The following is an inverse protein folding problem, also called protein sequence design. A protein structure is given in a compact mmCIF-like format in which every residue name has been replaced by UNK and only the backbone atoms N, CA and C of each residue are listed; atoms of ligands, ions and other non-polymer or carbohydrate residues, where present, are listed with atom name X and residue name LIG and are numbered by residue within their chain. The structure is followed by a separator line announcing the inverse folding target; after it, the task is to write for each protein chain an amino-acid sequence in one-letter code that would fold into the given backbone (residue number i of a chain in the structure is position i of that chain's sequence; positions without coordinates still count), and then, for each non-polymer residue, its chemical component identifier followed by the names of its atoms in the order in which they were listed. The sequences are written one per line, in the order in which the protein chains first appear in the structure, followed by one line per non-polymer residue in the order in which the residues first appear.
data_IF_009580524013
#
_entry.id   IF_009580524013
#
_cell.length_a   1.000
_cell.length_b   1.000
_cell.length_c   1.000
_cell.angle_alpha   90.00
_cell.angle_beta   90.00
_cell.angle_gamma   90.00
#
_symmetry.space_group_name_H-M   'P 1'
#
loop_
_entity.id
_entity.type
_entity.pdbx_description
1 polymer ?
#
# COMPACT_ATOMS: atom_id res chain seq x y z
N UNK A 1 -27.81 -6.73 9.81
CA UNK A 1 -28.04 -5.52 9.31
C UNK A 1 -26.65 -4.38 9.30
N UNK A 2 -25.95 -4.20 10.22
CA UNK A 2 -24.76 -3.37 10.26
C UNK A 2 -23.89 -3.88 8.85
N UNK A 3 -23.53 -5.45 9.28
CA UNK A 3 -22.42 -5.28 7.97
C UNK A 3 -23.58 -4.78 6.31
N UNK A 4 -24.49 -5.27 6.10
CA UNK A 4 -25.12 -5.09 4.83
C UNK A 4 -24.79 -3.38 4.70
N UNK A 5 -25.69 -2.46 5.22
CA UNK A 5 -25.11 -1.32 5.71
C UNK A 5 -24.24 -0.50 5.93
N UNK A 6 -23.27 -1.32 6.05
CA UNK A 6 -21.22 -0.42 5.54
C UNK A 6 -20.70 -0.83 4.11
N UNK A 7 -21.17 -2.44 3.81
CA UNK A 7 -20.98 -2.59 2.50
C UNK A 7 -21.96 -1.91 0.88
N UNK A 8 -22.93 -1.92 1.45
CA UNK A 8 -23.97 -1.00 0.84
C UNK A 8 -22.95 0.51 0.27
N UNK A 9 -22.38 0.96 1.17
CA UNK A 9 -21.68 2.27 1.01
C UNK A 9 -20.06 2.61 0.00
N UNK A 10 -19.70 1.11 -0.20
CA UNK A 10 -18.51 0.48 -0.64
C UNK A 10 -18.62 0.68 -2.30
N UNK A 11 -19.73 -0.08 -2.23
CA UNK A 11 -20.61 0.02 -4.10
C UNK A 11 -20.42 0.81 -4.93
N UNK A 12 -19.77 1.01 -5.79
CA UNK A 12 -19.71 2.08 -6.70
C UNK A 12 -19.21 3.14 -5.88
N UNK A 13 -18.31 3.02 -5.15
CA UNK A 13 -17.83 4.16 -4.38
C UNK A 13 -17.17 5.67 -5.31
N UNK A 14 -16.81 5.60 -6.45
CA UNK A 14 -15.90 6.72 -7.50
C UNK A 14 -17.39 7.56 -8.39
N UNK A 15 -18.61 6.51 -8.24
CA UNK A 15 -19.80 7.28 -9.40
C UNK A 15 -21.01 7.76 -7.51
N UNK A 16 -21.74 8.18 -8.42
CA UNK A 16 -22.62 8.63 -7.88
C UNK A 16 -24.04 7.85 -7.33
N UNK A 17 -24.23 8.21 -5.61
CA UNK A 17 -24.48 6.97 -4.87
C UNK A 17 -25.86 6.53 -5.58
N UNK A 18 -25.95 5.50 -5.38
CA UNK A 18 -27.71 5.14 -6.35
C UNK A 18 -28.36 4.75 -4.86
N UNK A 19 -27.99 4.96 -3.85
CA UNK A 19 -29.34 4.25 -3.14
C UNK A 19 -30.02 5.68 -2.26
N UNK A 20 -30.99 5.61 -2.83
CA UNK A 20 -31.69 6.58 -2.09
C UNK A 20 -32.09 6.90 -0.75
N UNK A 21 -31.98 5.99 0.24
CA UNK A 21 -32.15 6.01 1.51
C UNK A 21 -30.82 6.57 2.11
N UNK A 22 -29.90 5.98 1.37
CA UNK A 22 -28.27 6.89 1.88
C UNK A 22 -28.51 8.01 1.67
N UNK A 23 -28.84 8.51 0.78
CA UNK A 23 -29.05 9.90 0.43
C UNK A 23 -29.80 10.99 1.30
N UNK A 24 -30.81 10.16 1.79
CA UNK A 24 -32.08 10.52 2.46
C UNK A 24 -31.24 10.73 3.60
N UNK A 25 -30.46 9.85 4.37
CA UNK A 25 -29.60 10.26 5.76
C UNK A 25 -28.60 10.81 5.36
N UNK A 26 -27.98 10.94 4.42
CA UNK A 26 -26.93 11.98 4.32
C UNK A 26 -27.60 13.47 4.06
N UNK A 27 -28.76 13.49 3.49
CA UNK A 27 -29.12 15.05 3.37
C UNK A 27 -29.68 15.59 4.51
N UNK A 28 -30.03 14.47 5.55
CA UNK A 28 -30.53 15.32 6.69
C UNK A 28 -29.30 15.54 7.80
N UNK A 29 -28.75 15.04 7.56
CA UNK A 29 -27.06 14.74 8.73
C UNK A 29 -26.76 16.28 8.63
N UNK A 30 -26.52 17.01 9.67
CA UNK A 30 -25.91 18.41 10.54
C UNK A 30 -24.52 18.01 10.92
N UNK A 31 -23.54 18.20 9.77
CA UNK A 31 -22.29 17.71 10.43
C UNK A 31 -22.04 18.98 11.32
N UNK A 32 -22.26 20.38 11.50
CA UNK A 32 -22.28 21.87 12.37
C UNK A 32 -22.62 20.86 13.89
N UNK A 33 -23.83 20.34 13.85
CA UNK A 33 -24.44 19.80 15.24
C UNK A 33 -23.65 18.85 16.08
N UNK A 34 -22.53 19.46 16.45
CA UNK A 34 -21.15 18.91 17.54
C UNK A 34 -22.42 17.59 18.89
N UNK A 35 -23.06 18.03 19.17
CA UNK A 35 -23.35 17.29 20.38
C UNK A 35 -23.38 16.33 20.34
N UNK A 36 -23.62 15.49 18.48
CA UNK A 36 -23.88 14.46 18.31
C UNK A 36 -22.23 13.46 18.70
N UNK A 37 -21.10 14.05 18.93
CA UNK A 37 -19.64 13.29 18.96
C UNK A 37 -19.17 13.35 20.15
N UNK A 38 -18.32 12.70 20.63
CA UNK A 38 -17.49 12.58 22.01
C UNK A 38 -16.36 13.18 21.88
N UNK A 39 -16.08 14.05 20.50
CA UNK A 39 -15.18 14.93 20.02
C UNK A 39 -15.50 16.12 19.74
N UNK A 40 -15.94 17.55 20.09
CA UNK A 40 -16.31 18.56 19.11
C UNK A 40 -14.99 19.25 18.77
N UNK A 41 -14.18 19.06 19.35
CA UNK A 41 -12.65 20.11 18.67
C UNK A 41 -12.16 19.36 17.56
N UNK A 42 -12.25 17.94 17.46
CA UNK A 42 -11.90 17.11 15.94
C UNK A 42 -12.94 17.65 14.84
N UNK A 43 -14.25 17.05 15.53
CA UNK A 43 -15.11 17.08 14.36
C UNK A 43 -15.16 19.01 13.89
N UNK A 44 -14.45 20.04 14.62
CA UNK A 44 -14.80 21.55 14.70
C UNK A 44 -13.17 21.48 13.03
N UNK A 45 -12.37 20.69 13.39
CA UNK A 45 -11.13 20.67 12.61
C UNK A 45 -11.38 20.17 10.96
N UNK A 46 -12.48 18.90 10.85
CA UNK A 46 -12.74 18.77 9.83
C UNK A 46 -13.53 19.35 9.17
N UNK A 47 -14.80 20.34 10.04
CA UNK A 47 -15.61 21.32 9.78
C UNK A 47 -14.61 22.40 8.68
N UNK A 48 -13.88 22.98 9.92
CA UNK A 48 -13.00 23.98 9.53
C UNK A 48 -12.05 23.49 7.55
N UNK A 49 -11.60 22.20 7.92
CA UNK A 49 -10.89 22.09 6.45
C UNK A 49 -12.07 21.88 5.26
N UNK A 50 -13.18 21.37 5.53
CA UNK A 50 -14.49 20.83 4.63
C UNK A 50 -14.93 22.58 4.45
N UNK A 51 -14.91 23.21 4.93
CA UNK A 51 -15.09 24.97 4.26
C UNK A 51 -13.76 25.61 3.62
N UNK A 52 -13.17 24.95 3.62
CA UNK A 52 -11.77 25.57 3.30
C UNK A 52 -11.02 24.50 2.11
N UNK A 53 -12.48 23.69 1.19
CA UNK A 53 -11.95 22.83 0.43
C UNK A 53 -11.20 21.76 1.01
N UNK A 54 -11.91 20.59 0.30
CA UNK A 54 -10.90 19.07 0.65
C UNK A 54 -10.66 18.72 -0.79
N UNK A 55 -9.67 17.66 -1.07
CA UNK A 55 -9.71 17.05 -2.32
C UNK A 55 -10.95 16.84 -3.19
N UNK A 56 -11.41 17.66 -4.04
CA UNK A 56 -12.19 17.35 -5.28
C UNK A 56 -12.44 16.10 -5.10
N UNK A 57 -13.85 15.70 -5.69
CA UNK A 57 -13.73 14.49 -6.27
C UNK A 57 -13.87 13.69 -7.03
N UNK A 58 -13.19 12.88 -7.94
CA UNK A 58 -12.67 12.34 -8.93
C UNK A 58 -11.31 12.46 -9.17
N UNK A 59 -10.78 13.41 -8.10
CA UNK A 59 -9.47 13.26 -8.01
C UNK A 59 -8.86 11.99 -7.30
N UNK A 60 -7.25 11.64 -7.80
CA UNK A 60 -6.77 10.78 -6.68
C UNK A 60 -6.07 10.85 -5.51
N UNK A 61 -6.87 10.16 -4.50
CA UNK A 61 -6.07 9.91 -3.38
C UNK A 61 -4.68 9.59 -3.22
N UNK A 62 -4.17 10.26 -2.12
CA UNK A 62 -2.57 9.97 -2.56
C UNK A 62 -2.18 9.60 -0.71
N UNK A 63 -1.99 8.30 -0.31
CA UNK A 63 -2.01 8.47 1.10
C UNK A 63 -0.95 8.71 1.60
N UNK A 64 0.08 8.81 0.89
CA UNK A 64 1.31 9.29 1.20
C UNK A 64 1.40 10.91 0.55
N UNK A 65 0.61 11.58 0.27
CA UNK A 65 0.42 12.73 0.60
C UNK A 65 -0.03 13.56 1.45
N UNK A 66 0.92 14.19 2.62
CA UNK A 66 0.71 15.04 3.65
C UNK A 66 -0.93 15.59 3.92
N UNK A 67 -1.46 16.43 3.35
CA UNK A 67 -2.80 17.05 3.19
C UNK A 67 -3.92 16.09 2.52
N UNK A 68 -3.93 15.01 1.80
CA UNK A 68 -4.42 14.39 1.57
C UNK A 68 -5.02 13.20 3.09
N UNK A 69 -3.86 12.99 3.27
CA UNK A 69 -3.97 12.15 4.58
C UNK A 69 -4.69 12.81 5.53
N UNK A 70 -3.90 14.10 6.23
CA UNK A 70 -4.41 14.70 6.91
C UNK A 70 -6.18 14.93 6.73
N UNK A 71 -6.70 15.45 5.76
CA UNK A 71 -7.88 15.46 5.39
C UNK A 71 -8.81 14.49 5.87
N UNK A 72 -8.11 12.92 5.31
CA UNK A 72 -8.53 11.58 5.11
C UNK A 72 -8.86 11.58 7.22
N UNK A 73 -7.87 11.57 7.88
CA UNK A 73 -7.65 11.75 9.10
C UNK A 73 -9.08 12.22 9.80
N UNK A 74 -9.17 13.51 9.91
CA UNK A 74 -10.19 14.36 9.81
C UNK A 74 -11.56 13.93 9.62
N UNK A 75 -11.76 13.44 8.74
CA UNK A 75 -13.08 12.24 7.94
C UNK A 75 -13.07 10.99 8.94
N UNK A 76 -12.21 10.37 9.40
CA UNK A 76 -11.85 9.45 10.05
C UNK A 76 -12.50 9.71 11.63
N UNK A 77 -11.83 11.19 11.93
CA UNK A 77 -12.25 11.81 13.70
C UNK A 77 -14.09 11.93 13.46
N UNK A 78 -14.28 12.29 12.47
CA UNK A 78 -15.96 12.48 12.53
C UNK A 78 -16.79 10.84 12.38
N UNK A 79 -16.08 10.07 12.07
CA UNK A 79 -16.76 8.96 12.14
C UNK A 79 -16.39 8.00 13.55
N UNK A 80 -15.34 8.10 13.81
CA UNK A 80 -14.36 7.71 15.37
C UNK A 80 -15.39 8.22 16.22
N UNK A 81 -15.43 9.76 16.65
CA UNK A 81 -16.37 10.38 18.06
C UNK A 81 -17.40 10.31 17.33
N UNK A 82 -18.11 9.79 16.85
CA UNK A 82 -19.71 9.71 16.39
C UNK A 82 -20.22 9.00 17.77
N UNK A 83 -21.06 9.38 18.52
CA UNK A 83 -21.46 8.74 20.00
C UNK A 83 -21.80 7.38 19.67
N UNK A 84 -22.89 7.37 18.30
CA UNK A 84 -23.30 5.84 18.52
C UNK A 84 -23.28 5.49 16.84
N UNK A 85 -23.91 4.25 16.64
CA UNK A 85 -23.92 3.31 15.37
C UNK A 85 -24.37 4.24 14.54
N UNK A 86 -25.19 5.24 14.86
CA UNK A 86 -26.35 5.64 13.81
C UNK A 86 -25.90 6.90 13.80
N UNK A 87 -25.73 7.58 14.22
CA UNK A 87 -24.57 8.91 14.09
C UNK A 87 -23.15 8.67 12.80
N UNK A 88 -23.15 7.39 13.47
CA UNK A 88 -21.43 6.96 12.03
C UNK A 88 -21.60 7.11 11.20
N UNK A 89 -23.24 6.19 10.86
CA UNK A 89 -23.96 5.90 9.60
C UNK A 89 -24.52 6.67 9.00
N UNK A 90 -25.08 7.91 9.47
CA UNK A 90 -25.26 8.83 8.72
C UNK A 90 -24.12 9.80 8.39
N UNK A 91 -23.16 9.88 9.33
CA UNK A 91 -22.00 10.48 8.50
C UNK A 91 -21.49 10.11 7.66
N UNK A 92 -21.31 8.79 7.60
CA UNK A 92 -20.88 7.84 6.90
C UNK A 92 -21.84 8.21 5.51
N UNK A 93 -23.03 8.28 5.25
CA UNK A 93 -24.15 8.26 4.06
C UNK A 93 -23.71 9.70 3.90
N UNK A 94 -23.71 10.97 4.77
CA UNK A 94 -23.39 12.10 4.29
C UNK A 94 -21.36 12.73 3.57
N UNK A 95 -20.45 11.76 4.08
CA UNK A 95 -19.28 11.88 3.39
C UNK A 95 -19.28 11.03 2.04
N UNK A 96 -19.96 10.24 1.98
CA UNK A 96 -20.15 8.89 0.47
C UNK A 96 -20.63 9.86 -0.77
N UNK A 97 -21.31 11.18 -0.30
CA UNK A 97 -22.10 12.09 -1.85
C UNK A 97 -21.02 13.11 -1.36
N UNK A 98 -20.35 13.51 -0.66
CA UNK A 98 -19.81 14.83 -0.67
C UNK A 98 -17.77 15.24 -0.48
N UNK A 99 -17.57 14.26 0.23
CA UNK A 99 -15.92 14.00 0.47
C UNK A 99 -15.11 13.29 -0.80
N UNK A 100 -14.16 13.69 -1.51
CA UNK A 100 -13.63 12.66 -2.47
C UNK A 100 -13.79 10.78 -2.20
N UNK A 101 -14.27 9.97 -2.88
CA UNK A 101 -13.92 8.33 -2.79
C UNK A 101 -12.70 7.98 -2.91
N UNK A 102 -11.77 8.26 -2.76
CA UNK A 102 -10.54 7.47 -2.21
C UNK A 102 -10.59 7.55 -0.77
N UNK A 103 -10.61 9.42 -0.15
CA UNK A 103 -10.58 9.75 1.68
C UNK A 103 -11.68 8.67 2.05
N UNK A 104 -12.81 8.78 1.49
CA UNK A 104 -13.89 8.38 2.24
C UNK A 104 -13.63 6.94 2.47
N UNK A 105 -13.39 5.87 1.21
CA UNK A 105 -13.36 4.44 1.38
C UNK A 105 -11.80 4.52 2.28
N UNK A 106 -11.01 5.23 2.24
CA UNK A 106 -10.03 5.03 3.25
C UNK A 106 -10.54 4.86 5.11
N UNK A 107 -10.90 6.38 4.84
CA UNK A 107 -11.58 6.95 6.24
C UNK A 107 -12.45 5.80 7.33
N UNK A 108 -13.47 5.68 6.01
CA UNK A 108 -14.65 4.35 6.69
C UNK A 108 -14.19 3.56 6.55
N UNK A 109 -13.02 2.48 5.91
CA UNK A 109 -12.27 1.04 6.05
C UNK A 109 -11.76 1.16 7.83
N UNK A 110 -11.08 2.44 7.83
CA UNK A 110 -10.20 2.16 9.08
C UNK A 110 -11.45 2.39 10.28
N UNK A 111 -12.49 3.38 10.01
CA UNK A 111 -13.36 3.59 11.37
C UNK A 111 -14.06 2.37 11.35
N UNK A 112 -14.30 2.06 10.49
CA UNK A 112 -15.24 0.01 10.59
C UNK A 112 -13.99 -1.01 11.83
N UNK A 113 -12.47 -0.68 10.76
CA UNK A 113 -11.63 -1.85 11.87
C UNK A 113 -11.89 -1.17 13.62
N UNK A 114 -11.96 -0.12 13.30
CA UNK A 114 -11.12 0.60 15.19
C UNK A 114 -12.43 1.30 15.59
N UNK A 115 -13.84 1.20 15.34
CA UNK A 115 -14.74 1.47 16.55
C UNK A 115 -15.14 0.51 17.03
N UNK A 116 -15.96 0.21 18.28
CA UNK A 116 -16.07 -0.73 19.22
C UNK A 116 -17.66 -1.13 18.53
N UNK A 117 -18.23 -0.46 18.13
CA UNK A 117 -19.86 -0.97 17.76
C UNK A 117 -19.82 -1.53 16.45
N UNK A 118 -18.61 -1.76 15.47
CA UNK A 118 -18.47 -1.91 14.54
C UNK A 118 -17.65 -3.54 14.61
N UNK A 119 -17.33 -3.97 15.75
CA UNK A 119 -16.68 -5.14 15.92
C UNK A 119 -17.32 -6.48 15.38
N UNK A 120 -16.71 -7.17 14.61
CA UNK A 120 -17.06 -8.37 13.78
C UNK A 120 -17.72 -8.15 12.35
N UNK A 121 -17.54 -6.80 12.09
CA UNK A 121 -17.68 -6.49 10.61
C UNK A 121 -16.88 -6.39 10.01
N UNK A 122 -16.98 -7.18 8.61
CA UNK A 122 -15.98 -7.78 7.60
C UNK A 122 -15.95 -6.74 6.59
N UNK A 123 -14.76 -6.55 6.06
CA UNK A 123 -14.40 -5.16 5.42
C UNK A 123 -14.51 -5.86 3.92
N UNK A 124 -14.89 -5.29 2.66
CA UNK A 124 -15.21 -5.91 1.52
C UNK A 124 -13.66 -5.61 0.86
N UNK A 125 -13.40 -6.85 -0.03
CA UNK A 125 -11.87 -6.85 -0.97
C UNK A 125 -11.45 -5.80 -1.61
N UNK A 126 -10.45 -5.05 -1.46
CA UNK A 126 -10.54 -3.79 -1.98
C UNK A 126 -10.12 -3.57 -3.56
N UNK A 127 -9.79 -5.14 -3.51
CA UNK A 127 -9.94 -5.23 -4.94
C UNK A 127 -11.28 -5.44 -6.04
N UNK A 128 -12.41 -5.32 -5.22
CA UNK A 128 -14.14 -5.32 -5.61
C UNK A 128 -14.28 -3.80 -5.44
N UNK A 129 -13.79 -2.91 -4.33
CA UNK A 129 -14.03 -1.53 -4.71
C UNK A 129 -13.10 -0.93 -5.40
N UNK A 130 -11.71 -1.24 -5.42
CA UNK A 130 -11.10 -0.21 -6.41
C UNK A 130 -10.40 -1.19 -7.81
N UNK A 131 -11.09 -1.73 -8.33
CA UNK A 131 -10.13 -2.70 -9.21
C UNK A 131 -9.29 -2.41 -10.01
N UNK A 132 -9.45 -1.03 -10.67
CA UNK A 132 -8.63 -0.40 -11.25
C UNK A 132 -7.02 -0.65 -10.96
N UNK A 133 -6.90 -0.95 -9.47
CA UNK A 133 -5.14 -0.60 -9.23
C UNK A 133 -4.85 -2.65 -8.96
N UNK A 134 -5.81 -3.47 -9.03
CA UNK A 134 -5.86 -4.77 -8.74
C UNK A 134 -5.28 -5.64 -10.12
N UNK A 135 -6.43 -5.30 -11.04
CA UNK A 135 -6.57 -5.53 -12.23
C UNK A 135 -5.94 -4.48 -13.69
N UNK A 136 -5.29 -5.55 -14.64
CA UNK A 136 -4.39 -4.73 -15.95
C UNK A 136 -5.34 -3.61 -16.39
N UNK A 137 -4.70 -2.44 -16.90
CA UNK A 137 -5.99 -1.62 -17.94
C UNK A 137 -6.43 -2.27 -18.95
N UNK A 138 -5.34 -2.95 -19.89
CA UNK A 138 -5.91 -3.28 -20.57
C UNK A 138 -7.47 -3.87 -20.37
N UNK A 139 -7.41 -4.91 -19.53
CA UNK A 139 -8.94 -5.72 -18.83
C UNK A 139 -9.76 -4.27 -18.74
N UNK A 140 -9.50 -3.58 -17.85
CA UNK A 140 -10.54 -2.54 -17.59
C UNK A 140 -11.22 -1.56 -18.60
N UNK A 141 -9.72 -1.87 -19.40
CA UNK A 141 -10.64 -1.13 -20.89
C UNK A 141 -11.39 -2.00 -21.77
N UNK A 142 -11.26 -3.45 -21.81
CA UNK A 142 -12.00 -4.29 -22.40
C UNK A 142 -13.35 -4.11 -21.67
N UNK A 143 -13.49 -4.20 -20.35
CA UNK A 143 -14.62 -4.35 -20.00
C UNK A 143 -15.91 -3.33 -19.75
N UNK A 144 -14.77 -1.78 -20.46
CA UNK A 144 -15.49 -0.60 -20.35
C UNK A 144 -15.91 -0.90 -21.87
N UNK A 145 -15.44 -1.41 -22.92
CA UNK A 145 -16.00 -1.28 -24.12
C UNK A 145 -17.03 -2.27 -24.26
N UNK A 146 -17.22 -3.89 -23.78
CA UNK A 146 -18.46 -4.24 -23.37
C UNK A 146 -19.58 -3.64 -23.10
N UNK A 147 -19.10 -2.67 -21.92
CA UNK A 147 -20.53 -1.95 -20.89
C UNK A 147 -21.08 -1.05 -21.68
N UNK A 148 -19.92 -0.36 -22.88
CA UNK A 148 -20.73 0.23 -23.84
C UNK A 148 -21.22 -0.11 -24.91
N UNK A 149 -21.00 -1.26 -24.96
CA UNK A 149 -22.09 -2.20 -26.15
C UNK A 149 -23.11 -2.79 -25.54
N UNK A 150 -23.82 -2.06 -24.27
CA UNK A 150 -24.84 -2.90 -22.97
C UNK A 150 -24.79 -4.17 -23.01
N UNK A 151 -23.88 -4.68 -22.76
CA UNK A 151 -23.44 -6.18 -22.14
C UNK A 151 -23.54 -5.60 -20.70
N UNK A 152 -23.72 -6.80 -20.04
CA UNK A 152 -24.55 -6.65 -18.59
C UNK A 152 -23.59 -7.54 -17.57
N UNK A 153 -22.77 -8.58 -18.39
CA UNK A 153 -22.06 -10.01 -17.70
C UNK A 153 -21.33 -9.85 -18.58
N UNK A 154 -19.61 -10.14 -18.29
CA UNK A 154 -18.85 -10.22 -19.41
C UNK A 154 -18.21 -10.69 -18.59
N UNK A 155 -16.89 -11.89 -19.36
CA UNK A 155 -15.66 -12.64 -18.69
C UNK A 155 -14.42 -12.02 -19.37
N UNK A 156 -13.75 -11.15 -18.44
CA UNK A 156 -12.86 -10.29 -19.35
C UNK A 156 -11.34 -10.89 -18.46
N UNK A 157 -10.42 -11.79 -19.91
CA UNK A 157 -9.11 -11.97 -18.89
C UNK A 157 -8.54 -11.28 -18.80
N UNK A 158 -7.95 -10.77 -17.16
CA UNK A 158 -7.05 -9.86 -16.67
C UNK A 158 -5.24 -10.94 -16.64
N UNK A 159 -4.63 -10.74 -17.64
CA UNK A 159 -3.46 -11.41 -16.95
C UNK A 159 -2.11 -10.41 -16.54
N UNK A 160 -1.79 -10.37 -15.91
CA UNK A 160 -0.49 -9.51 -15.25
C UNK A 160 0.72 -9.96 -15.35
N UNK A 161 0.65 -11.50 -15.72
CA UNK A 161 1.73 -12.40 -15.55
C UNK A 161 2.31 -12.63 -17.37
N UNK A 162 1.07 -12.37 -18.37
CA UNK A 162 1.76 -13.18 -19.29
C UNK A 162 2.47 -12.84 -20.24
N UNK A 163 3.47 -11.88 -19.91
CA UNK A 163 4.36 -11.48 -21.13
C UNK A 163 6.01 -12.16 -20.55
N UNK A 164 5.99 -13.02 -20.35
CA UNK A 164 7.20 -13.87 -20.20
C UNK A 164 7.71 -14.95 -20.13
N UNK A 165 6.73 -15.97 -20.87
CA UNK A 165 7.03 -17.14 -20.70
C UNK A 165 5.72 -17.95 -22.11
N UNK A 166 4.63 -17.57 -22.04
CA UNK A 166 3.60 -18.11 -22.79
C UNK A 166 3.58 -17.63 -24.08
N UNK A 167 3.60 -16.62 -24.56
CA UNK A 167 3.85 -16.12 -25.66
C UNK A 167 5.03 -16.58 -26.73
N UNK A 168 6.11 -17.24 -25.90
CA UNK A 168 7.49 -17.23 -26.68
C UNK A 168 7.22 -18.87 -27.89
N UNK A 169 5.81 -19.12 -26.64
CA UNK A 169 5.73 -20.86 -27.04
C UNK A 169 4.09 -20.46 -28.54
N UNK A 170 3.43 -19.60 -28.00
CA UNK A 170 2.29 -19.38 -29.25
C UNK A 170 2.63 -18.62 -30.12
N UNK A 171 3.54 -17.63 -30.50
CA UNK A 171 4.15 -17.22 -31.45
C UNK A 171 5.13 -17.87 -32.22
N UNK A 172 5.85 -19.20 -31.55
CA UNK A 172 5.79 -20.36 -32.59
C UNK A 172 4.80 -21.24 -33.19
N UNK A 173 3.76 -21.15 -32.75
CA UNK A 173 2.70 -21.94 -32.94
C UNK A 173 1.94 -21.11 -33.67
N UNK A 174 1.19 -19.80 -33.39
CA UNK A 174 0.29 -18.88 -34.29
C UNK A 174 1.10 -18.29 -35.60
N UNK A 175 2.25 -18.06 -35.51
CA UNK A 175 3.01 -18.08 -37.10
C UNK A 175 2.51 -19.02 -38.04
N UNK A 176 2.39 -19.92 -38.18
CA UNK A 176 1.95 -21.01 -38.72
C UNK A 176 -0.18 -21.16 -39.29
N UNK A 177 -0.24 -20.38 -38.59
CA UNK A 177 -2.30 -20.29 -38.81
C UNK A 177 -2.96 -19.44 -39.12
N UNK A 178 -2.18 -18.01 -39.25
CA UNK A 178 -3.23 -16.51 -39.24
C UNK A 178 -2.26 -16.11 -40.35
N UNK A 179 -2.33 -16.39 -41.39
CA UNK A 179 -2.22 -15.45 -42.79
C UNK A 179 -3.75 -15.00 -43.75
N UNK A 180 -4.74 -15.44 -43.24
CA UNK A 180 -5.82 -14.67 -43.31
C UNK A 180 -6.78 -14.31 -42.26
N UNK A 181 -7.86 -12.92 -42.91
CA UNK A 181 -8.50 -12.29 -42.16
C UNK A 181 -8.41 -11.34 -40.64
N UNK A 182 -8.44 -10.48 -40.81
CA UNK A 182 -8.98 -9.55 -40.04
C UNK A 182 -8.75 -8.03 -41.10
N UNK A 183 -10.02 -7.33 -41.11
CA UNK A 183 -9.96 -6.48 -42.00
C UNK A 183 -9.84 -4.90 -41.26
N UNK A 184 -9.44 -4.25 -41.73
CA UNK A 184 -8.92 -2.62 -40.90
C UNK A 184 -7.50 -2.59 -40.18
N UNK A 185 -6.37 -1.91 -41.38
CA UNK A 185 -5.49 -0.95 -41.35
C UNK A 185 -4.78 -1.40 -39.80
N UNK A 186 -3.93 -1.32 -39.20
CA UNK A 186 -2.71 -1.06 -38.70
C UNK A 186 -1.77 -2.16 -38.33
N UNK A 187 -1.84 -3.12 -39.08
CA UNK A 187 -0.72 -4.35 -38.53
C UNK A 187 0.61 -3.77 -38.37
N UNK A 188 0.77 -2.73 -38.96
CA UNK A 188 2.51 -2.61 -38.32
C UNK A 188 2.51 -1.53 -37.34
N UNK A 189 1.49 -1.02 -37.35
CA UNK A 189 1.42 0.01 -36.31
C UNK A 189 1.06 -0.95 -34.39
N UNK A 190 0.43 -2.37 -34.87
CA UNK A 190 0.36 -3.24 -33.63
C UNK A 190 1.47 -3.83 -33.71
N UNK A 191 2.59 -4.38 -34.81
CA UNK A 191 3.84 -5.02 -35.06
C UNK A 191 4.81 -4.21 -34.29
N UNK A 192 4.53 -2.54 -34.74
CA UNK A 192 5.94 -1.60 -34.01
C UNK A 192 5.37 -1.47 -32.44
N UNK A 193 4.40 -1.65 -31.97
CA UNK A 193 3.99 -1.25 -30.66
C UNK A 193 4.52 -2.96 -29.29
N UNK A 194 4.32 -4.00 -30.50
CA UNK A 194 4.24 -5.80 -29.69
C UNK A 194 5.69 -5.50 -29.97
N UNK A 195 6.94 -4.97 -30.92
CA UNK A 195 8.32 -5.09 -31.22
C UNK A 195 8.81 -3.77 -29.93
N UNK A 196 7.94 -2.89 -29.68
CA UNK A 196 8.34 -1.94 -29.11
C UNK A 196 8.31 -2.08 -27.60
N UNK A 197 7.34 -3.20 -27.07
CA UNK A 197 7.08 -3.98 -26.20
C UNK A 197 8.35 -4.88 -25.75
N UNK A 198 8.41 -5.91 -26.98
CA UNK A 198 9.22 -6.57 -27.10
C UNK A 198 11.10 -6.12 -26.58
N UNK A 199 11.31 -4.66 -27.11
CA UNK A 199 12.77 -4.31 -27.11
C UNK A 199 12.61 -3.64 -25.64
N UNK A 200 11.29 -3.34 -25.09
CA UNK A 200 11.87 -3.13 -23.75
C UNK A 200 11.93 -4.50 -22.80
N UNK A 201 10.61 -4.93 -22.87
CA UNK A 201 10.60 -6.15 -22.16
C UNK A 201 11.57 -7.15 -22.17
N UNK A 202 12.39 -7.04 -23.10
CA UNK A 202 14.12 -7.82 -23.38
C UNK A 202 15.04 -6.92 -22.11
N UNK A 203 14.44 -6.18 -21.60
CA UNK A 203 15.63 -5.17 -20.64
C UNK A 203 15.08 -5.83 -18.93
N UNK A 204 13.82 -6.30 -18.72
CA UNK A 204 12.92 -6.53 -17.28
C UNK A 204 13.61 -8.09 -17.20
N UNK A 205 14.31 -9.18 -17.98
CA UNK A 205 14.10 -10.72 -17.77
C UNK A 205 14.35 -11.55 -16.60
N UNK A 206 14.81 -10.67 -15.37
CA UNK A 206 14.98 -11.40 -13.95
C UNK A 206 13.79 -11.05 -13.25
N UNK A 207 13.11 -9.82 -13.08
CA UNK A 207 12.04 -9.67 -12.02
C UNK A 207 11.06 -10.04 -12.53
N UNK A 208 10.32 -10.57 -13.45
CA UNK A 208 9.24 -10.78 -14.15
C UNK A 208 9.01 -12.04 -13.58
N UNK A 209 9.79 -12.91 -13.28
CA UNK A 209 9.80 -14.13 -12.99
C UNK A 209 9.00 -14.32 -11.68
N UNK A 210 8.85 -13.45 -11.37
CA UNK A 210 8.27 -13.82 -9.56
C UNK A 210 6.99 -13.20 -9.75
N UNK A 211 6.28 -11.96 -11.12
CA UNK A 211 5.55 -11.52 -11.19
C UNK A 211 4.11 -12.09 -10.33
N UNK A 212 4.04 -13.51 -10.58
CA UNK A 212 2.84 -13.89 -10.45
C UNK A 212 2.11 -13.92 -8.84
N UNK A 213 3.45 -13.54 -8.00
CA UNK A 213 3.73 -13.44 -6.73
C UNK A 213 3.56 -11.82 -6.62
N UNK A 214 3.89 -10.78 -7.20
CA UNK A 214 4.22 -9.50 -6.64
C UNK A 214 2.68 -8.93 -7.16
N UNK A 215 1.83 -9.32 -8.23
CA UNK A 215 1.02 -8.65 -8.84
C UNK A 215 -0.67 -9.77 -8.79
N UNK A 216 -0.21 -10.60 -7.40
CA UNK A 216 -0.96 -11.47 -6.93
C UNK A 216 -1.88 -10.20 -6.31
N UNK A 217 -3.50 -10.46 -6.26
CA UNK A 217 -4.69 -9.51 -6.11
C UNK A 217 -4.46 -9.96 -4.25
N UNK A 218 -4.33 -10.92 -3.80
CA UNK A 218 -4.33 -11.10 -2.27
C UNK A 218 -3.16 -10.37 -1.50
N UNK A 219 -2.04 -10.36 -1.97
CA UNK A 219 -0.99 -10.16 -1.32
C UNK A 219 -0.98 -8.59 -1.67
N UNK A 220 -0.89 -7.92 -2.64
CA UNK A 220 -1.46 -6.64 -2.68
C UNK A 220 -2.69 -5.95 -2.01
N UNK A 221 -3.51 -6.52 -1.74
CA UNK A 221 -5.09 -6.28 -0.46
C UNK A 221 -4.14 -6.67 0.69
N UNK A 222 -3.70 -7.94 0.87
CA UNK A 222 -3.29 -7.45 2.85
C UNK A 222 -2.25 -6.48 2.94
N UNK A 223 -0.93 -6.30 1.98
CA UNK A 223 -0.56 -5.22 2.31
C UNK A 223 -1.20 -3.81 2.42
N UNK A 224 -2.39 -3.71 1.74
CA UNK A 224 -3.39 -2.31 1.88
C UNK A 224 -4.29 -2.79 3.34
N UNK A 225 -4.42 -3.70 3.56
CA UNK A 225 -5.31 -4.13 4.93
C UNK A 225 -3.91 -3.83 6.14
N UNK A 226 -3.00 -4.33 5.77
CA UNK A 226 -2.08 -3.70 7.36
C UNK A 226 -2.09 -1.87 6.93
N UNK A 227 -2.02 -1.35 5.87
CA UNK A 227 -2.12 0.24 6.22
C UNK A 227 -3.34 0.58 7.12
N UNK A 228 -4.40 -0.28 7.02
CA UNK A 228 -5.89 0.16 7.55
C UNK A 228 -6.00 -0.05 8.95
N UNK A 229 -5.59 -1.69 9.42
CA UNK A 229 -5.47 -2.48 10.19
C UNK A 229 -4.42 -1.54 11.52
N UNK A 230 -3.17 -1.14 11.13
CA UNK A 230 -1.95 -0.34 11.62
C UNK A 230 -2.06 0.89 11.14
N UNK A 231 -2.72 1.82 11.05
CA UNK A 231 -1.98 3.51 10.57
C UNK A 231 -1.12 3.67 11.42
N UNK A 232 0.22 3.92 10.72
CA UNK A 232 0.90 4.88 11.48
C UNK A 232 0.79 5.98 11.77
N UNK A 233 -0.63 6.73 11.46
CA UNK A 233 -1.13 7.76 12.40
C UNK A 233 -1.90 7.82 14.19
N UNK A 234 -2.64 6.47 13.36
CA UNK A 234 -3.73 5.92 14.54
C UNK A 234 -2.58 6.46 15.79
N UNK A 235 -3.02 7.48 17.20
CA UNK A 235 -2.57 7.56 18.21
C UNK A 235 -3.96 7.35 19.25
N UNK A 236 -3.47 6.50 19.95
CA UNK A 236 -4.26 5.77 21.38
C UNK A 236 -4.75 6.67 22.52
N UNK A 237 -3.73 8.20 22.78
CA UNK A 237 -3.61 9.22 23.57
C UNK A 237 -4.81 9.81 22.87
N UNK A 238 -5.18 10.33 21.64
CA UNK A 238 -5.67 10.80 20.99
C UNK A 238 -7.35 9.86 21.34
N UNK A 239 -7.60 8.46 20.39
CA UNK A 239 -8.47 8.21 20.47
C UNK A 239 -8.78 6.68 21.23
N UNK A 240 -7.98 6.91 22.95
CA UNK A 240 -8.27 5.67 24.00
C UNK A 240 -8.24 4.47 23.57
N UNK A 241 -7.69 4.27 22.65
CA UNK A 241 -7.42 2.98 21.89
C UNK A 241 -5.73 2.74 21.78
N UNK A 242 -5.48 1.73 22.84
CA UNK A 242 -4.41 0.83 22.35
C UNK A 242 -4.58 -0.55 21.12
N UNK A 243 -3.98 -0.38 20.08
CA UNK A 243 -3.67 -1.55 19.18
C UNK A 243 -3.35 -2.73 19.49
N UNK A 244 -3.04 -3.49 19.96
CA UNK A 244 -1.96 -4.86 20.50
C UNK A 244 -0.84 -4.90 19.41
N UNK A 245 -1.09 -5.17 18.53
CA UNK A 245 -0.28 -5.10 17.22
C UNK A 245 0.41 -3.88 16.34
N UNK A 246 0.01 -2.72 17.37
CA UNK A 246 0.42 -1.68 16.68
C UNK A 246 1.70 -1.04 17.51
N UNK A 247 2.81 -1.78 17.52
CA UNK A 247 4.10 -1.38 18.25
C UNK A 247 5.15 -2.08 16.86
N UNK A 248 6.36 -1.60 17.06
CA UNK A 248 7.30 -1.51 16.52
C UNK A 248 7.99 -2.60 15.70
N UNK A 249 7.38 -3.69 17.09
CA UNK A 249 8.05 -5.12 16.63
C UNK A 249 7.09 -5.94 16.51
N UNK A 250 5.95 -5.36 15.83
CA UNK A 250 5.09 -5.80 15.01
C UNK A 250 4.57 -5.95 14.03
N UNK A 251 5.27 -4.05 13.29
CA UNK A 251 5.85 -4.04 12.44
C UNK A 251 7.57 -4.57 11.79
N UNK A 252 8.19 -4.54 12.47
CA UNK A 252 9.54 -5.38 12.07
C UNK A 252 9.08 -6.44 11.75
N UNK A 253 8.57 -8.15 12.18
CA UNK A 253 8.23 -9.05 12.11
C UNK A 253 7.38 -8.86 10.99
N UNK A 254 6.55 -8.13 10.75
CA UNK A 254 5.47 -7.86 9.55
C UNK A 254 6.43 -7.74 8.07
N UNK A 255 7.63 -6.66 8.14
CA UNK A 255 8.11 -6.59 6.82
C UNK A 255 9.54 -7.99 6.79
N UNK A 256 9.71 -8.55 7.99
CA UNK A 256 10.80 -9.51 7.72
C UNK A 256 10.05 -10.75 6.93
N UNK A 257 8.31 -10.92 7.39
CA UNK A 257 7.71 -12.08 7.20
C UNK A 257 7.19 -11.49 5.45
N UNK A 258 7.37 -10.58 4.86
CA UNK A 258 7.01 -10.12 3.39
C UNK A 258 8.30 -10.37 3.06
N UNK A 259 9.24 -10.09 3.55
CA UNK A 259 10.73 -10.05 2.68
C UNK A 259 11.20 -11.61 2.24
N UNK A 260 10.79 -12.55 3.63
CA UNK A 260 11.04 -13.89 3.58
C UNK A 260 10.41 -14.68 2.45
N UNK A 261 9.26 -14.22 2.02
CA UNK A 261 8.11 -14.76 1.43
C UNK A 261 8.53 -14.34 0.23
N UNK A 262 9.12 -12.96 -0.10
CA UNK A 262 8.95 -12.40 -1.78
C UNK A 262 10.58 -13.58 -1.96
N UNK A 263 11.74 -13.29 -0.83
CA UNK A 263 13.13 -14.59 -1.27
C UNK A 263 12.75 -15.67 -1.82
N UNK A 264 12.03 -16.30 -0.97
CA UNK A 264 11.40 -17.94 -1.46
C UNK A 264 10.53 -17.98 -2.76
N UNK A 265 10.19 -17.11 -3.16
CA UNK A 265 9.52 -17.25 -4.59
C UNK A 265 10.71 -16.74 -5.49
N UNK A 266 11.65 -16.25 -5.05
CA UNK A 266 13.17 -15.62 -5.98
C UNK A 266 13.96 -16.98 -6.29
N UNK A 267 13.78 -17.71 -4.73
CA UNK A 267 14.75 -19.00 -4.47
C UNK A 267 14.44 -19.82 -5.41
N UNK A 268 12.99 -20.18 -5.64
CA UNK A 268 11.54 -21.09 -6.43
C UNK A 268 12.42 -20.69 -8.07
N UNK A 269 12.53 -19.40 -8.18
CA UNK A 269 12.31 -18.95 -9.98
C UNK A 269 13.99 -19.12 -10.07
N UNK A 270 15.25 -19.43 -9.31
CA UNK A 270 16.59 -19.04 -9.49
C UNK A 270 16.68 -17.77 -9.39
N UNK A 271 16.62 -17.06 -8.72
CA UNK A 271 17.16 -15.36 -8.58
C UNK A 271 17.50 -15.74 -7.25
N UNK A 272 19.10 -14.37 -7.33
CA UNK A 272 19.33 -14.12 -6.09
C UNK A 272 18.40 -13.97 -5.06
N UNK A 273 18.71 -13.94 -3.93
CA UNK A 273 17.63 -12.98 -2.59
C UNK A 273 17.95 -11.38 -2.99
N UNK A 274 16.92 -10.51 -2.65
CA UNK A 274 16.80 -8.90 -2.66
C UNK A 274 18.20 -8.85 -2.22
N UNK A 275 18.63 -7.15 -2.77
CA UNK A 275 19.67 -6.76 -2.68
C UNK A 275 19.12 -5.58 -1.39
N UNK A 276 19.75 -5.16 -0.78
CA UNK A 276 19.27 -3.99 -0.11
C UNK A 276 19.37 -2.31 -0.81
N UNK A 277 18.79 -1.80 -0.78
CA UNK A 277 18.90 -0.55 -1.96
C UNK A 277 19.68 0.30 -0.88
N UNK A 278 20.65 0.77 -2.54
CA UNK A 278 21.49 1.98 -1.98
C UNK A 278 21.81 3.35 -2.97
N UNK A 279 22.27 3.94 -2.07
CA UNK A 279 22.06 5.67 -2.14
C UNK A 279 22.77 5.78 -3.52
N UNK A 280 24.07 4.86 -4.11
CA UNK A 280 24.93 5.40 -4.69
C UNK A 280 24.85 4.45 -5.79
N UNK A 281 23.27 4.00 -6.14
CA UNK A 281 23.80 3.32 -7.21
C UNK A 281 22.76 3.48 -8.24
N UNK A 282 22.39 3.40 -9.63
CA UNK A 282 21.18 3.66 -10.19
C UNK A 282 20.03 2.27 -9.43
N UNK A 283 18.73 3.08 -9.56
CA UNK A 283 17.87 2.27 -9.34
C UNK A 283 17.26 1.34 -10.05
N UNK A 284 17.41 -0.06 -10.21
CA UNK A 284 17.24 -0.96 -11.00
C UNK A 284 16.40 -2.05 -10.59
N UNK A 285 15.37 -3.15 -10.94
CA UNK A 285 15.55 -2.60 -12.43
C UNK A 285 14.21 -1.79 -12.23
N UNK A 286 13.83 -0.98 -13.71
CA UNK A 286 12.87 -0.46 -13.63
C UNK A 286 11.28 -0.99 -13.18
N UNK A 287 10.39 -0.52 -13.67
CA UNK A 287 8.84 -0.98 -13.20
C UNK A 287 7.80 -0.54 -14.14
N UNK A 288 6.79 -1.06 -14.42
CA UNK A 288 5.77 -0.40 -15.18
C UNK A 288 4.72 -1.23 -14.66
N UNK A 289 3.64 -0.48 -14.10
CA UNK A 289 2.90 -0.86 -13.21
C UNK A 289 1.68 -1.51 -14.61
N UNK A 290 1.08 -1.23 -15.21
CA UNK A 290 -0.09 -1.50 -16.61
C UNK A 290 -0.76 -1.46 -15.78
N UNK A 291 -1.46 -0.45 -14.37
CA UNK A 291 -2.09 0.14 -13.54
C UNK A 291 -2.93 1.45 -13.79
N UNK A 292 -3.99 1.56 -13.50
CA UNK A 292 -5.15 2.93 -13.92
C UNK A 292 -5.75 3.04 -12.18
N UNK A 293 -5.46 4.38 -12.31
CA UNK A 293 -6.95 5.00 -11.03
C UNK A 293 -8.18 4.96 -11.96
N UNK A 294 -9.00 5.24 -10.97
CA UNK A 294 -10.75 5.38 -11.40
C UNK A 294 -10.62 6.23 -12.28
N UNK A 295 -10.42 7.10 -12.24
CA UNK A 295 -10.48 8.79 -13.46
C UNK A 295 -9.57 8.51 -14.37
N UNK A 296 -8.70 7.76 -14.51
CA UNK A 296 -8.09 6.75 -15.66
C UNK A 296 -6.74 7.33 -15.99
N UNK A 297 -6.19 8.04 -14.97
CA UNK A 297 -4.66 8.38 -15.30
C UNK A 297 -4.16 7.11 -14.74
N UNK A 298 -2.93 6.86 -15.31
CA UNK A 298 -2.14 5.67 -15.24
C UNK A 298 -1.46 5.38 -14.10
N UNK A 299 -1.03 4.96 -13.37
CA UNK A 299 0.15 4.99 -12.90
C UNK A 299 1.27 4.54 -13.13
N UNK A 300 1.93 5.94 -13.22
CA UNK A 300 3.67 5.78 -13.53
C UNK A 300 4.84 5.21 -13.65
N UNK A 301 5.13 4.82 -14.64
CA UNK A 301 6.30 3.90 -14.70
C UNK A 301 7.69 4.26 -14.96
N UNK A 302 8.49 3.41 -14.03
CA UNK A 302 9.61 3.88 -13.81
C UNK A 302 10.55 3.09 -14.22
N UNK A 303 11.14 4.12 -15.09
CA UNK A 303 12.38 3.35 -16.53
C UNK A 303 13.90 2.85 -15.27
N UNK A 304 14.12 1.64 -16.12
CA UNK A 304 15.05 1.16 -15.65
C UNK A 304 16.38 1.74 -15.57
N UNK A 305 17.44 1.37 -14.65
CA UNK A 305 19.00 2.02 -14.76
C UNK A 305 18.39 3.84 -14.51
N UNK A 306 17.79 4.04 -13.21
CA UNK A 306 17.70 5.90 -13.34
C UNK A 306 18.59 6.24 -12.36
N UNK A 307 18.89 6.85 -12.40
CA UNK A 307 20.04 7.63 -11.62
C UNK A 307 18.60 8.66 -10.09
N UNK A 308 18.86 8.05 -8.68
CA UNK A 308 18.14 8.80 -7.44
C UNK A 308 17.96 10.05 -7.56
N UNK A 309 19.24 10.56 -8.29
CA UNK A 309 19.34 11.90 -8.22
C UNK A 309 18.35 13.13 -9.55
N UNK A 310 17.76 11.88 -10.46
CA UNK A 310 16.67 12.50 -10.78
C UNK A 310 15.58 13.07 -9.64
N UNK A 311 15.11 12.23 -8.86
CA UNK A 311 14.18 12.24 -8.32
C UNK A 311 13.94 13.54 -7.35
N UNK A 312 13.41 14.26 -6.76
CA UNK A 312 13.68 15.75 -5.84
C UNK A 312 14.67 15.34 -4.60
N UNK A 313 15.67 16.29 -5.29
CA UNK A 313 17.16 16.27 -4.09
C UNK A 313 16.86 16.64 -2.73
N UNK A 314 14.97 17.32 -2.26
CA UNK A 314 14.97 17.76 -0.41
C UNK A 314 14.67 16.18 -0.14
N UNK A 315 13.76 15.78 -1.03
CA UNK A 315 13.26 14.05 -0.35
C UNK A 315 14.76 13.18 -0.03
N UNK A 316 15.62 13.45 -1.40
CA UNK A 316 16.81 12.38 -1.40
C UNK A 316 17.69 12.69 -0.23
N UNK A 317 17.86 14.24 0.39
CA UNK A 317 19.01 14.89 1.45
C UNK A 317 17.78 14.38 2.88
N UNK A 318 16.74 14.00 3.07
CA UNK A 318 16.25 13.56 3.95
C UNK A 318 16.16 11.97 4.78
N UNK A 319 15.89 11.07 3.07
CA UNK A 319 16.21 10.13 3.21
C UNK A 319 17.86 9.88 3.93
N UNK A 320 18.65 9.78 2.88
CA UNK A 320 20.32 10.03 3.40
C UNK A 320 20.19 10.44 4.69
N UNK A 321 19.46 11.36 5.73
CA UNK A 321 19.64 11.72 6.81
C UNK A 321 19.12 10.97 7.84
N UNK A 322 17.93 10.30 7.30
CA UNK A 322 16.85 9.56 7.97
C UNK A 322 18.00 8.36 7.71
N UNK A 323 18.14 7.66 7.22
CA UNK A 323 19.23 6.49 7.15
C UNK A 323 20.84 6.22 7.91
N UNK A 324 21.01 7.68 8.26
CA UNK A 324 22.70 7.63 9.02
C UNK A 324 21.66 7.81 10.56
N UNK A 325 20.67 8.38 10.88
CA UNK A 325 20.82 8.62 12.10
C UNK A 325 20.21 6.89 12.50
N UNK A 326 19.51 6.10 11.47
CA UNK A 326 19.19 5.07 12.03
C UNK A 326 20.30 3.88 12.22
N UNK A 327 21.42 4.24 11.16
CA UNK A 327 22.70 3.41 11.53
C UNK A 327 23.05 3.70 12.53
N UNK A 328 23.26 4.89 13.60
CA UNK A 328 23.96 5.58 14.39
C UNK A 328 23.11 4.71 15.58
N UNK A 329 21.97 5.22 15.58
CA UNK A 329 21.25 4.29 16.17
C UNK A 329 21.09 2.97 16.54
N UNK A 330 21.85 2.17 15.56
CA UNK A 330 21.82 0.78 15.47
C UNK A 330 23.54 0.71 16.04
N UNK A 331 24.48 1.36 15.63
CA UNK A 331 25.52 0.94 16.03
C UNK A 331 26.26 1.08 17.38
N UNK A 332 25.45 2.30 17.66
CA UNK A 332 25.20 2.85 19.37
C UNK A 332 24.34 2.19 20.15
N UNK A 333 23.64 1.16 19.73
CA UNK A 333 22.71 1.15 20.34
C UNK A 333 21.90 1.84 21.32
N UNK A 334 21.84 2.89 21.01
CA UNK A 334 20.74 4.42 21.15
C UNK A 334 20.14 4.94 20.64
N UNK A 335 18.81 5.45 21.16
CA UNK A 335 18.36 6.49 20.45
C UNK A 335 17.85 7.76 21.22
N UNK A 336 17.62 8.75 20.43
CA UNK A 336 17.90 10.18 20.84
C UNK A 336 16.17 10.29 21.15
N UNK A 337 16.22 10.75 22.03
CA UNK A 337 14.62 10.74 23.08
C UNK A 337 14.18 12.55 22.58
N UNK A 338 13.09 12.47 22.65
CA UNK A 338 12.15 14.09 22.53
C UNK A 338 12.80 15.02 23.11
N UNK A 339 13.32 14.51 24.42
CA UNK A 339 14.26 15.99 25.53
C UNK A 339 15.28 16.10 24.99
N UNK A 340 15.96 15.15 23.93
CA UNK A 340 17.35 15.48 23.67
C UNK A 340 18.26 14.19 24.63
N UNK A 341 17.59 13.28 25.59
CA UNK A 341 18.10 12.29 25.99
C UNK A 341 18.19 11.10 25.59
N UNK A 342 19.39 10.12 25.97
CA UNK A 342 19.81 9.07 25.26
C UNK A 342 18.97 7.74 25.72
N UNK A 343 18.12 6.90 25.19
CA UNK A 343 17.63 5.57 25.21
C UNK A 343 18.13 4.28 24.92
N UNK A 344 18.54 3.50 25.49
CA UNK A 344 19.41 2.55 25.15
C UNK A 344 18.46 1.45 24.85
N UNK A 345 19.31 0.53 23.51
CA UNK A 345 18.63 -0.61 23.27
C UNK A 345 18.52 -1.57 23.65
N UNK A 346 18.12 -2.41 24.21
CA UNK A 346 18.20 -3.82 24.77
C UNK A 346 17.79 -5.03 23.72
N UNK A 347 18.06 -6.21 24.35
CA UNK A 347 17.15 -7.43 23.56
C UNK A 347 15.90 -7.16 23.94
N UNK A 348 15.30 -6.58 25.05
CA UNK A 348 14.02 -6.44 25.56
C UNK A 348 13.07 -5.49 24.88
N UNK A 349 13.65 -4.51 24.26
CA UNK A 349 12.87 -3.08 23.66
C UNK A 349 13.19 -2.69 22.62
N UNK A 350 14.63 -3.14 21.95
CA UNK A 350 15.53 -2.45 20.68
C UNK A 350 14.67 -2.42 19.94
N UNK A 351 14.26 -3.72 19.19
CA UNK A 351 13.81 -4.05 18.07
C UNK A 351 11.87 -3.29 17.49
N UNK A 352 11.25 -3.19 19.46
CA UNK A 352 10.30 -2.28 19.24
C UNK A 352 10.44 -0.91 19.22
N UNK A 353 11.69 -0.22 20.04
CA UNK A 353 12.06 1.16 19.61
C UNK A 353 12.18 1.12 17.99
N UNK A 354 13.29 0.46 17.64
CA UNK A 354 13.78 0.50 16.20
C UNK A 354 12.47 0.71 15.30
N UNK A 355 11.25 -0.04 15.42
CA UNK A 355 10.27 -0.36 14.72
C UNK A 355 9.72 0.83 14.57
N UNK A 356 9.25 1.47 15.70
CA UNK A 356 8.58 2.73 16.07
C UNK A 356 9.42 3.98 15.33
N UNK A 357 10.30 3.95 15.25
CA UNK A 357 10.95 5.27 14.99
C UNK A 357 10.63 4.54 13.10
N UNK A 358 10.83 3.55 12.61
CA UNK A 358 11.52 3.43 11.25
C UNK A 358 9.83 3.75 11.03
N UNK A 359 8.74 3.15 11.28
CA UNK A 359 6.99 3.39 11.38
C UNK A 359 6.53 4.91 11.56
N UNK A 360 7.71 5.89 12.11
CA UNK A 360 6.97 6.80 12.90
C UNK A 360 5.85 6.89 13.35
N UNK A 361 5.59 5.92 13.86
CA UNK A 361 4.13 5.68 14.81
C UNK A 361 4.01 6.45 16.06
N UNK A 362 3.08 6.65 16.91
CA UNK A 362 3.05 7.20 18.53
C UNK A 362 3.90 7.18 19.18
N UNK A 363 4.44 5.66 19.13
CA UNK A 363 5.48 5.21 20.34
C UNK A 363 7.10 5.51 19.70
N UNK A 364 7.09 6.29 18.62
CA UNK A 364 8.45 6.47 18.37
C UNK A 364 9.36 7.46 19.25
N UNK A 365 10.58 7.44 20.01
CA UNK A 365 10.78 7.56 21.18
C UNK A 365 11.40 9.67 20.37
N UNK A 366 11.35 9.62 19.44
CA UNK A 366 11.63 11.06 18.69
C UNK A 366 11.06 11.44 17.09
N UNK A 367 9.69 11.28 16.60
CA UNK A 367 9.54 11.46 15.49
C UNK A 367 9.80 12.87 14.66
N UNK A 368 10.29 13.75 15.35
CA UNK A 368 10.61 15.17 15.17
C UNK A 368 12.59 14.88 14.86
N UNK A 369 13.19 13.99 15.39
CA UNK A 369 14.15 13.49 14.79
C UNK A 369 14.49 12.27 13.98
N UNK A 370 13.58 11.68 13.88
CA UNK A 370 13.84 10.48 12.99
C UNK A 370 12.21 10.07 11.79
N UNK A 371 11.48 11.33 11.74
CA UNK A 371 11.46 11.46 10.58
C UNK A 371 10.89 12.57 9.68
N UNK A 372 10.63 12.71 8.83
CA UNK A 372 10.82 13.88 7.86
C UNK A 372 9.72 15.26 7.88
N UNK A 373 10.11 16.03 8.13
CA UNK A 373 9.41 17.20 8.45
C UNK A 373 8.17 17.78 7.19
N UNK A 374 7.16 18.15 7.34
CA UNK A 374 5.88 18.58 6.80
C UNK A 374 4.83 17.02 7.02
N UNK A 375 4.73 16.50 7.19
CA UNK A 375 3.29 15.47 7.37
C UNK A 375 3.75 14.30 6.99
N UNK A 376 5.02 13.75 6.38
CA UNK A 376 5.18 12.47 6.42
C UNK A 376 5.68 11.73 6.94
N UNK A 377 5.34 10.17 6.98
CA UNK A 377 5.33 9.47 8.18
C UNK A 377 6.49 8.37 8.21
N UNK A 378 7.77 8.89 8.12
CA UNK A 378 8.83 7.96 8.76
C UNK A 378 9.63 7.85 7.23
N UNK A 379 10.81 6.54 7.88
CA UNK A 379 11.71 6.71 6.54
C UNK A 379 10.84 6.00 5.67
N UNK A 380 9.74 4.94 5.28
CA UNK A 380 9.09 4.46 3.91
C UNK A 380 8.29 5.79 3.34
N UNK A 381 8.20 6.70 3.86
CA UNK A 381 7.14 7.83 3.24
C UNK A 381 7.95 8.64 2.52
N UNK A 382 9.46 9.14 2.90
CA UNK A 382 10.21 9.96 2.45
C UNK A 382 10.87 8.88 1.33
N UNK A 383 10.92 7.64 1.27
CA UNK A 383 11.72 6.65 0.38
C UNK A 383 10.49 6.60 -1.16
N UNK A 384 9.40 6.44 -0.62
CA UNK A 384 8.51 6.37 -1.80
C UNK A 384 7.83 7.49 -2.43
N UNK A 385 8.18 8.88 -1.89
CA UNK A 385 8.41 10.57 -2.42
C UNK A 385 9.38 10.46 -2.91
N UNK A 386 10.68 10.00 -2.42
CA UNK A 386 12.01 10.02 -3.32
C UNK A 386 11.19 9.46 -5.10
N UNK A 387 11.17 8.15 -4.83
CA UNK A 387 11.01 7.20 -5.74
C UNK A 387 9.88 7.51 -7.03
N UNK A 388 8.51 8.25 -5.90
CA UNK A 388 7.69 8.76 -6.99
C UNK A 388 8.16 10.10 -7.77
N UNK A 389 8.81 10.65 -7.01
CA UNK A 389 9.51 11.79 -7.38
C UNK A 389 10.26 11.98 -8.60
N UNK A 390 10.29 10.79 -9.22
CA UNK A 390 11.68 10.40 -10.24
C UNK A 390 11.01 10.56 -11.92
N UNK A 391 9.57 10.25 -11.31
CA UNK A 391 8.62 10.83 -12.71
C UNK A 391 8.38 12.16 -12.84
N UNK A 392 8.39 12.83 -12.00
CA UNK A 392 7.99 14.03 -11.43
C UNK A 392 8.17 14.89 -10.14
N UNK A 393 9.59 15.63 -10.62
CA UNK A 393 10.44 15.98 -9.25
C UNK A 393 9.99 17.08 -8.60
N UNK A 394 9.00 17.72 -8.82
CA UNK A 394 8.14 18.75 -8.49
C UNK A 394 6.56 19.37 -8.45
N UNK A 395 5.92 18.13 -8.97
CA UNK A 395 4.79 17.78 -9.05
C UNK A 395 4.05 18.82 -9.34
N UNK A 396 4.58 19.86 -10.32
CA UNK A 396 3.83 20.69 -11.11
C UNK A 396 2.97 20.37 -12.03
N UNK A 397 2.67 18.89 -12.33
CA UNK A 397 1.49 19.05 -13.71
C UNK A 397 0.64 17.57 -12.70
N UNK A 398 0.80 17.97 -11.28
CA UNK A 398 -0.01 16.77 -10.21
C UNK A 398 -0.18 15.43 -10.93
N UNK A 399 1.11 14.82 -11.47
CA UNK A 399 0.96 13.34 -11.83
C UNK A 399 0.29 12.59 -11.01
N UNK A 400 -0.47 11.33 -11.25
CA UNK A 400 -0.63 10.81 -10.22
C UNK A 400 0.44 9.65 -9.66
N UNK A 401 0.20 9.39 -8.36
CA UNK A 401 0.89 8.81 -7.50
C UNK A 401 1.75 7.26 -8.06
N UNK A 402 3.15 6.86 -8.15
CA UNK A 402 3.44 5.98 -8.38
C UNK A 402 3.38 4.80 -7.57
N UNK A 403 3.38 3.19 -8.63
CA UNK A 403 3.22 2.22 -7.76
C UNK A 403 3.56 1.99 -5.94
N UNK A 404 4.67 2.49 -5.70
CA UNK A 404 5.02 2.46 -4.21
C UNK A 404 4.72 3.60 -3.57
N UNK A 405 4.01 4.54 -4.01
CA UNK A 405 3.23 5.83 -3.27
C UNK A 405 2.16 5.23 -2.95
N UNK A 406 1.65 4.23 -3.81
CA UNK A 406 0.01 3.63 -3.54
C UNK A 406 0.00 2.07 -3.25
N UNK A 407 -0.60 1.56 -1.65
CA UNK A 407 -0.76 1.23 -0.62
C UNK A 407 -0.95 -0.20 -1.63
N UNK A 408 -1.87 -0.37 -2.45
CA UNK A 408 -2.58 -1.79 -3.23
C UNK A 408 -1.62 -1.91 -4.56
N UNK A 409 -0.41 -1.42 -4.39
CA UNK A 409 0.67 -1.42 -5.59
C UNK A 409 1.97 -1.50 -5.29
N UNK A 410 2.22 -1.14 -3.80
CA UNK A 410 3.60 -1.08 -3.72
C UNK A 410 4.46 -2.29 -3.57
N UNK A 411 3.85 -3.52 -3.48
CA UNK A 411 4.20 -4.91 -3.42
C UNK A 411 4.09 -4.83 -4.58
N UNK A 412 4.09 -4.38 -6.02
CA UNK A 412 3.94 -4.95 -7.22
C UNK A 412 5.90 -4.43 -7.72
N UNK A 413 6.37 -3.40 -7.12
CA UNK A 413 7.19 -2.54 -7.31
C UNK A 413 8.46 -3.17 -7.15
N UNK A 414 9.54 -3.68 -7.68
CA UNK A 414 10.81 -4.65 -6.80
C UNK A 414 11.37 -3.61 -6.11
N UNK A 415 11.77 -2.19 -6.63
CA UNK A 415 12.51 -1.54 -5.40
C UNK A 415 11.88 -1.70 -4.17
N UNK A 416 10.64 -1.56 -4.02
CA UNK A 416 10.11 -1.51 -2.76
C UNK A 416 10.74 -2.61 -1.64
N UNK A 417 10.67 -4.01 -1.83
CA UNK A 417 11.12 -4.79 -1.53
C UNK A 417 12.54 -4.32 -1.20
N UNK A 418 13.56 -3.76 -2.07
CA UNK A 418 15.00 -3.71 -1.90
C UNK A 418 14.83 -2.93 -0.63
N UNK A 419 13.81 -1.82 -0.39
CA UNK A 419 14.05 -0.72 0.24
C UNK A 419 13.64 -1.67 1.76
N UNK A 420 12.46 -2.36 1.55
CA UNK A 420 12.12 -3.66 2.78
C UNK A 420 13.56 -4.40 3.41
N UNK A 421 14.21 -4.85 2.10
CA UNK A 421 15.53 -5.18 2.81
C UNK A 421 16.40 -4.51 3.38
N UNK A 422 16.40 -3.14 3.22
CA UNK A 422 17.22 -2.34 4.01
C UNK A 422 16.88 -2.18 5.06
N UNK A 423 15.69 -2.42 5.64
CA UNK A 423 15.29 -1.67 6.95
C UNK A 423 15.38 -3.04 7.23
N UNK A 424 15.03 -4.57 7.18
CA UNK A 424 15.64 -5.50 7.64
C UNK A 424 16.88 -5.55 8.05
N UNK A 425 17.67 -5.14 7.18
CA UNK A 425 19.36 -5.32 7.49
C UNK A 425 19.66 -4.25 8.96
N UNK A 426 19.52 -3.48 9.16
CA UNK A 426 19.37 -2.68 10.00
C UNK A 426 18.78 -3.59 11.41
N UNK A 427 17.78 -4.30 11.47
CA UNK A 427 17.33 -4.60 12.76
C UNK A 427 17.97 -5.65 12.67
N UNK A 428 19.04 -6.78 12.01
CA UNK A 428 19.33 -8.09 11.60
C UNK A 428 20.89 -7.64 12.24
N UNK A 429 21.70 -6.20 11.79
CA UNK A 429 22.50 -5.42 12.21
C UNK A 429 22.62 -5.47 13.89
N UNK A 430 21.34 -5.35 14.15
CA UNK A 430 21.15 -4.56 15.68
C UNK A 430 21.33 -6.15 16.79
N UNK A 431 20.18 -7.46 15.70
CA UNK A 431 20.32 -8.25 16.52
C UNK A 431 21.34 -9.02 16.52
N UNK A 432 22.22 -9.09 15.99
CA UNK A 432 23.86 -9.89 15.36
C UNK A 432 24.83 -9.43 16.87
N UNK A 433 24.13 -8.28 17.42
CA UNK A 433 24.90 -7.12 18.43
C UNK A 433 24.02 -7.76 20.07
N UNK A 434 23.21 -8.67 19.67
CA UNK A 434 22.36 -9.20 21.46
C UNK A 434 23.34 -10.09 21.40
N UNK A 435 22.87 -10.94 22.83
CA UNK A 435 23.25 -12.04 23.41
C UNK A 435 22.66 -13.02 23.01
N UNK A 436 23.11 -14.29 22.17
CA UNK A 436 22.26 -15.37 21.37
C UNK A 436 21.48 -15.91 22.57
N UNK A 437 19.72 -16.60 22.25
CA UNK A 437 19.67 -17.93 23.69
C UNK A 437 20.69 -18.76 23.51
N UNK A 438 20.58 -18.78 25.49
CA UNK A 438 21.41 -20.05 25.50
C UNK A 438 20.66 -21.37 25.55
N UNK A 439 21.07 -22.88 25.83
CA UNK A 439 20.64 -23.57 25.72
C UNK A 439 19.14 -24.14 26.65
N UNK A 440 19.79 -23.55 27.97
CA UNK A 440 18.74 -23.74 29.35
C UNK A 440 17.47 -22.75 29.13
N UNK A 441 17.42 -21.46 27.46
CA UNK A 441 16.44 -20.74 27.49
C UNK A 441 15.68 -21.27 26.02
N UNK A 442 15.81 -22.69 25.30
CA UNK A 442 15.86 -22.71 24.12
C UNK A 442 15.15 -24.29 24.43
N UNK A 443 15.84 -24.94 25.80
CA UNK A 443 15.51 -26.06 26.04
C UNK A 443 13.88 -26.48 27.00
N UNK A 444 13.37 -27.83 26.38
CA UNK A 444 11.88 -28.26 26.83
C UNK A 444 12.18 -29.53 28.06
N UNK A 445 12.72 -29.12 28.60
CA UNK A 445 12.80 -30.57 29.79
C UNK A 445 11.64 -31.47 29.83
N UNK A 446 11.66 -32.55 29.29
CA UNK A 446 11.23 -33.59 29.56
C UNK A 446 10.37 -33.87 28.36
N UNK A 447 10.64 -32.85 27.31
CA UNK A 447 9.82 -33.15 26.06
C UNK A 447 11.13 -33.38 24.62
N UNK A 448 10.68 -34.47 24.08
CA UNK A 448 12.19 -34.56 22.81
C UNK A 448 10.90 -34.71 21.75
N UNK A 449 11.06 -34.11 20.44
CA UNK A 449 10.57 -34.04 19.45
C UNK A 449 11.05 -35.46 18.38
N UNK A 450 10.26 -37.23 18.88
CA UNK A 450 10.34 -38.19 18.21
C UNK A 450 10.68 -38.60 16.82
N UNK A 451 9.52 -37.43 16.20
CA UNK A 451 9.32 -37.51 14.58
C UNK A 451 8.42 -36.68 14.16
N UNK A 452 8.35 -36.11 12.94
CA UNK A 452 8.11 -35.06 12.19
C UNK A 452 7.32 -35.40 11.13
N UNK A 453 6.40 -36.28 10.74
CA UNK A 453 5.87 -36.15 9.37
C UNK A 453 5.38 -35.55 8.72
N UNK A 454 5.50 -35.54 7.36
CA UNK A 454 5.00 -33.59 6.74
C UNK A 454 5.00 -34.77 5.22
N UNK A 455 3.14 -34.48 5.16
CA UNK A 455 2.79 -34.88 3.66
C UNK A 455 3.43 -34.42 2.26
N UNK A 456 3.16 -34.91 1.08
CA UNK A 456 3.34 -34.06 0.05
C UNK A 456 3.17 -32.74 0.16
N UNK A 457 3.78 -31.83 -0.29
CA UNK A 457 3.83 -30.64 -0.85
C UNK A 457 3.97 -30.61 -2.28
N UNK A 458 2.77 -29.52 -2.93
CA UNK A 458 2.89 -29.41 -4.33
C UNK A 458 1.67 -27.99 -4.36
N UNK A 459 2.07 -26.85 -4.81
CA UNK A 459 1.84 -25.91 -5.56
C UNK A 459 0.87 -26.18 -6.94
N UNK A 460 0.57 -25.81 -7.32
CA UNK A 460 -0.36 -25.23 -8.49
C UNK A 460 -1.14 -24.22 -8.63
N UNK A 461 -1.12 -23.43 -9.92
CA UNK A 461 -1.73 -22.21 -10.38
C UNK A 461 -3.69 -22.80 -10.48
N UNK A 462 -4.31 -21.97 -10.09
CA UNK A 462 -5.86 -22.20 -9.96
C UNK A 462 -6.41 -20.66 -10.93
N UNK A 463 -7.52 -20.81 -11.50
CA UNK A 463 -8.33 -19.78 -12.06
C UNK A 463 -8.79 -19.03 -10.46
N UNK A 464 -8.77 -17.72 -10.13
CA UNK A 464 -9.39 -17.24 -9.46
C UNK A 464 -10.32 -16.16 -10.03
N UNK A 465 -11.99 -16.04 -9.77
CA UNK A 465 -13.03 -15.24 -10.54
C UNK A 465 -12.64 -14.22 -9.54
#
# INVERSE_FOLDING_TARGET
EKQQNLLQLFVNAPQQNYNQQQQQLGNSFDLYNVNNFNNDYAVKQFQYAYKQGLLPRGQVFNYNNPNHLKQAIQLFDVFYFAKDYNTFYQAACWARDRVNEGQFVYALSVAIVKRQDTQGVVLPPQSEVYPQLYINTRAIQQAQYYKQQGQKQVYVQSNNTNNYAYYQQQQQQQQQQQQNQQPFQNQEQYQNYQNYEQQYQNQYDYEGRVAYFTEDVNLNQQYAYQQIYYPAWFNSQKYGQKTQYQNGEAFYYYLQQVLARYNLERYANNLPTVQPFQFYQNIQPGYNPQLQYHNGHNVPARPNNIDYKNGNAYYYQQLQNLDRRFADAVDSRQVKNAIGGKQALNSDNGVEILGNLVQANEYSANNFYYAAYNGLYGYFDVFRKLVGSIVEPYYQYQSAPGAVETNSAALRDPVFYQFIARVVYYFQAFKNQLTPYKQEQLEYPGVQVQSVNVGKLVTYLDEAE
#
